data_IF_328023292187
#
_entry.id   IF_328023292187
#
_cell.length_a   1.000
_cell.length_b   1.000
_cell.length_c   1.000
_cell.angle_alpha   90.00
_cell.angle_beta   90.00
_cell.angle_gamma   90.00
#
_symmetry.space_group_name_H-M   'P 1'
#
loop_
_entity.id
_entity.type
_entity.pdbx_description
1 polymer ?
#
# COMPACT_ATOMS: atom_id res chain seq x y z
N UNK A 1 11.34 57.90 35.55
CA UNK A 1 11.30 56.11 35.51
C UNK A 1 10.11 55.80 34.86
N UNK A 2 8.80 56.39 34.66
CA UNK A 2 7.97 55.45 34.80
C UNK A 2 7.43 56.03 33.39
N UNK A 3 7.94 56.27 32.37
CA UNK A 3 7.95 56.98 30.98
C UNK A 3 8.55 56.03 29.90
N UNK A 4 10.00 55.56 30.83
CA UNK A 4 10.45 54.67 29.48
C UNK A 4 9.55 53.12 29.27
N UNK A 5 8.76 52.43 30.82
CA UNK A 5 8.25 51.72 30.87
C UNK A 5 7.16 51.43 29.87
N UNK A 6 6.47 52.53 29.75
CA UNK A 6 5.17 52.65 29.18
C UNK A 6 5.49 52.31 27.73
N UNK A 7 6.33 53.01 27.17
CA UNK A 7 7.21 52.74 25.69
C UNK A 7 7.63 51.71 25.33
N UNK A 8 8.37 50.86 26.10
CA UNK A 8 8.15 49.25 26.03
C UNK A 8 7.19 48.19 25.49
N UNK A 9 6.27 48.98 26.62
CA UNK A 9 5.11 47.83 26.37
C UNK A 9 4.17 47.82 25.56
N UNK A 10 4.22 49.67 24.70
CA UNK A 10 3.68 50.07 23.36
C UNK A 10 4.80 49.45 22.64
N UNK A 11 5.84 49.13 22.03
CA UNK A 11 6.27 48.62 21.43
C UNK A 11 6.58 47.44 21.54
N UNK A 12 6.63 46.20 22.31
CA UNK A 12 5.97 45.18 22.21
C UNK A 12 4.62 44.61 21.91
N UNK A 13 3.67 45.46 21.94
CA UNK A 13 2.19 45.52 21.93
C UNK A 13 1.96 45.63 20.22
N UNK A 14 2.89 46.64 19.97
CA UNK A 14 2.89 46.85 18.42
C UNK A 14 3.28 45.89 17.17
N UNK A 15 4.83 45.13 18.34
CA UNK A 15 5.01 44.05 17.54
C UNK A 15 4.57 42.89 17.61
N UNK A 16 3.44 42.53 18.06
CA UNK A 16 3.11 41.15 18.73
C UNK A 16 1.82 41.60 17.60
N UNK A 17 0.57 42.73 17.71
CA UNK A 17 -0.45 43.16 16.40
C UNK A 17 0.36 42.72 14.69
N UNK A 18 1.45 43.32 14.69
CA UNK A 18 2.16 43.20 13.59
C UNK A 18 2.15 41.47 13.27
N UNK A 19 3.00 40.62 13.86
CA UNK A 19 3.15 39.35 14.38
C UNK A 19 1.73 38.64 13.83
N UNK A 20 1.01 39.25 14.45
CA UNK A 20 -0.64 38.40 13.90
C UNK A 20 -0.87 38.94 12.86
N UNK A 21 -1.01 40.38 12.09
CA UNK A 21 -0.97 40.34 11.33
C UNK A 21 -0.39 39.93 9.91
N UNK A 22 1.04 39.66 9.75
CA UNK A 22 1.63 38.91 9.43
C UNK A 22 0.95 37.27 9.34
N UNK A 23 0.80 36.61 10.44
CA UNK A 23 0.50 35.06 10.32
C UNK A 23 -0.86 35.34 9.33
N UNK A 24 -1.78 36.28 9.82
CA UNK A 24 -3.55 36.78 9.01
C UNK A 24 -3.37 36.44 7.22
N UNK A 25 -2.15 37.53 6.90
CA UNK A 25 -1.72 37.70 5.80
C UNK A 25 -1.09 35.89 5.04
N UNK A 26 -0.06 35.45 5.61
CA UNK A 26 0.66 33.85 5.47
C UNK A 26 -1.30 32.82 5.52
N UNK A 27 -1.98 33.27 6.37
CA UNK A 27 -2.85 31.94 6.62
C UNK A 27 -3.59 32.64 5.29
N UNK A 28 -4.43 33.66 4.73
CA UNK A 28 -5.09 33.99 3.87
C UNK A 28 -4.27 33.92 2.31
N UNK A 29 -2.89 33.93 2.52
CA UNK A 29 -2.25 33.65 0.98
C UNK A 29 -1.93 32.51 1.16
N UNK A 30 -2.25 31.24 1.93
CA UNK A 30 -2.82 29.90 1.91
C UNK A 30 -4.01 29.57 1.79
N UNK A 31 -5.27 30.04 1.34
CA UNK A 31 -6.09 29.74 1.84
C UNK A 31 -6.71 30.07 0.45
N UNK A 32 -5.81 31.53 -0.35
CA UNK A 32 -6.28 31.92 -1.67
C UNK A 32 -5.51 30.70 -2.47
N UNK A 33 -4.16 30.35 -2.54
CA UNK A 33 -3.52 29.30 -2.77
C UNK A 33 -3.63 28.03 -3.28
N UNK A 34 -4.53 27.17 -1.33
CA UNK A 34 -5.69 26.68 -1.71
C UNK A 34 -6.62 26.00 -2.40
N UNK A 35 -7.43 27.29 -2.68
CA UNK A 35 -8.48 27.74 -3.25
C UNK A 35 -8.31 27.29 -5.07
N UNK A 36 -7.21 27.97 -5.44
CA UNK A 36 -6.69 27.83 -6.77
C UNK A 36 -5.99 26.42 -7.58
N UNK A 37 -5.66 25.96 -6.57
CA UNK A 37 -5.44 24.35 -7.08
C UNK A 37 -6.54 23.52 -6.07
N UNK A 38 -7.60 23.07 -7.00
CA UNK A 38 -8.61 22.37 -6.61
C UNK A 38 -7.91 21.13 -5.72
N UNK A 39 -9.07 21.35 -4.66
CA UNK A 39 -7.81 20.70 -3.69
C UNK A 39 -8.69 18.94 -3.54
N UNK A 40 -7.88 18.07 -4.06
CA UNK A 40 -8.31 16.93 -4.43
C UNK A 40 -9.03 16.21 -3.06
N UNK A 41 -10.04 16.00 -3.16
CA UNK A 41 -10.73 15.54 -1.98
C UNK A 41 -10.35 14.10 -2.14
N UNK A 42 -9.46 13.61 -1.57
CA UNK A 42 -9.30 12.03 -1.39
C UNK A 42 -10.07 11.04 -0.72
N UNK A 43 -11.47 12.29 0.06
CA UNK A 43 -12.29 10.48 0.50
C UNK A 43 -13.81 10.85 -0.59
N UNK A 44 -13.39 12.18 -1.72
CA UNK A 44 -14.34 11.94 -3.08
C UNK A 44 -13.64 10.98 -3.75
N UNK A 45 -12.64 10.53 -4.24
CA UNK A 45 -12.08 10.05 -5.13
C UNK A 45 -11.60 8.94 -4.90
N UNK A 46 -11.93 7.91 -3.37
CA UNK A 46 -12.31 6.69 -3.04
C UNK A 46 -13.55 6.35 -3.47
N UNK A 47 -14.18 6.85 -4.08
CA UNK A 47 -15.69 6.71 -5.10
C UNK A 47 -15.03 6.22 -6.24
N UNK A 48 -14.82 4.96 -6.38
CA UNK A 48 -14.40 4.06 -7.79
C UNK A 48 -15.45 4.42 -8.90
N UNK A 49 -15.54 5.93 -9.10
CA UNK A 49 -15.60 5.97 -10.78
C UNK A 49 -14.32 5.83 -11.03
N UNK A 50 -14.07 4.81 -11.83
CA UNK A 50 -12.43 5.29 -12.78
C UNK A 50 -12.87 5.95 -14.30
N UNK A 51 -12.93 7.22 -13.79
CA UNK A 51 -12.70 8.36 -14.36
C UNK A 51 -11.62 7.84 -15.58
N UNK A 52 -10.53 7.49 -15.21
CA UNK A 52 -9.10 7.16 -16.11
C UNK A 52 -8.63 6.45 -17.04
N UNK A 53 -10.28 5.37 -17.10
CA UNK A 53 -10.08 4.15 -18.29
C UNK A 53 -11.08 4.93 -19.36
N UNK A 54 -10.29 4.84 -21.04
CA UNK A 54 -10.19 5.22 -21.59
C UNK A 54 -11.98 4.69 -22.39
N UNK A 55 -12.90 5.22 -22.86
CA UNK A 55 -14.07 4.75 -23.34
C UNK A 55 -13.80 3.41 -24.32
N UNK A 56 -14.65 2.32 -24.40
CA UNK A 56 -15.01 1.30 -24.57
C UNK A 56 -14.58 1.43 -25.81
N UNK A 57 -13.47 0.33 -26.63
CA UNK A 57 -13.73 0.39 -27.94
C UNK A 57 -15.03 -0.46 -28.23
N UNK A 58 -15.14 0.74 -29.34
CA UNK A 58 -16.40 0.32 -29.84
C UNK A 58 -16.67 -0.82 -31.20
N UNK A 59 -14.97 -1.35 -31.19
CA UNK A 59 -14.96 -2.45 -32.20
C UNK A 59 -15.51 -3.34 -31.85
N UNK A 60 -16.13 -4.56 -32.51
CA UNK A 60 -16.27 -6.13 -31.89
C UNK A 60 -14.86 -7.09 -31.67
N UNK A 61 -15.02 -7.75 -30.95
CA UNK A 61 -13.84 -9.03 -30.83
C UNK A 61 -13.37 -9.32 -31.60
N UNK A 62 -14.22 -9.71 -32.93
CA UNK A 62 -13.71 -10.32 -34.66
C UNK A 62 -12.78 -8.94 -34.59
N UNK A 63 -13.34 -7.92 -35.02
CA UNK A 63 -12.69 -6.85 -35.54
C UNK A 63 -11.29 -6.18 -34.77
N UNK A 64 -11.50 -6.82 -33.29
CA UNK A 64 -10.17 -6.56 -32.63
C UNK A 64 -9.15 -7.62 -33.13
N UNK A 65 -9.52 -8.77 -33.06
CA UNK A 65 -9.11 -9.98 -33.28
C UNK A 65 -8.02 -9.94 -34.70
N UNK A 66 -8.97 -9.25 -35.82
CA UNK A 66 -8.51 -9.17 -37.26
C UNK A 66 -6.88 -7.92 -36.95
N UNK A 67 -6.61 -7.10 -35.84
CA UNK A 67 -5.88 -6.09 -35.62
C UNK A 67 -4.67 -6.86 -35.46
N UNK A 68 -4.55 -7.46 -34.64
CA UNK A 68 -3.31 -8.91 -34.57
C UNK A 68 -2.14 -8.60 -35.19
N UNK A 69 -0.97 -7.82 -34.76
CA UNK A 69 0.25 -7.66 -35.35
C UNK A 69 1.43 -8.61 -35.12
N UNK A 70 1.98 -9.75 -35.90
CA UNK A 70 2.90 -10.51 -35.07
C UNK A 70 4.11 -10.10 -36.04
N UNK A 71 5.37 -10.25 -35.57
CA UNK A 71 6.61 -10.22 -36.05
C UNK A 71 6.46 -11.68 -36.90
N UNK A 72 6.89 -11.34 -38.45
CA UNK A 72 7.32 -12.35 -39.39
C UNK A 72 8.15 -13.30 -38.66
N UNK A 73 7.24 -14.95 -39.23
CA UNK A 73 7.65 -15.67 -38.47
C UNK A 73 7.43 -16.33 -37.40
N UNK A 74 6.31 -15.72 -36.77
CA UNK A 74 5.67 -16.39 -35.64
C UNK A 74 4.98 -17.76 -35.77
N UNK A 75 5.18 -18.61 -34.90
CA UNK A 75 4.38 -19.96 -35.27
C UNK A 75 3.16 -19.84 -34.13
N UNK A 76 1.84 -20.31 -34.64
CA UNK A 76 0.68 -20.17 -33.82
C UNK A 76 0.66 -21.03 -32.55
N UNK A 77 0.32 -20.19 -31.99
CA UNK A 77 0.25 -21.14 -30.92
C UNK A 77 -0.95 -22.13 -30.43
N UNK A 78 -1.91 -21.69 -30.94
CA UNK A 78 -3.09 -22.53 -30.53
C UNK A 78 -3.18 -24.34 -31.47
N UNK A 79 -2.47 -24.31 -32.67
CA UNK A 79 -2.54 -25.54 -33.23
C UNK A 79 -1.16 -26.41 -32.31
N UNK A 80 -0.15 -25.93 -31.31
CA UNK A 80 0.58 -26.79 -30.87
C UNK A 80 -0.35 -26.95 -29.46
N UNK A 81 -1.17 -26.72 -28.81
CA UNK A 81 -1.69 -26.58 -27.77
C UNK A 81 -2.66 -27.77 -28.12
N UNK A 82 -3.33 -27.78 -29.28
CA UNK A 82 -4.17 -28.65 -30.11
C UNK A 82 -4.18 -30.19 -30.36
N UNK A 83 -2.91 -30.03 -30.79
CA UNK A 83 -1.82 -31.26 -31.00
C UNK A 83 -1.16 -31.74 -29.10
N UNK A 84 -1.85 -31.04 -28.67
CA UNK A 84 -1.18 -31.77 -27.16
C UNK A 84 -2.22 -32.57 -26.65
N UNK A 85 -1.91 -34.28 -25.99
CA UNK A 85 -3.00 -34.90 -25.60
C UNK A 85 -3.47 -34.03 -24.20
N UNK A 86 -4.30 -34.60 -23.51
CA UNK A 86 -4.78 -34.36 -22.29
C UNK A 86 -3.81 -34.92 -21.05
N UNK A 87 -3.69 -33.80 -20.53
CA UNK A 87 -2.23 -34.59 -19.03
C UNK A 87 -0.76 -34.51 -20.02
N UNK A 88 -1.18 -34.12 -21.17
CA UNK A 88 0.22 -33.96 -22.04
C UNK A 88 1.11 -32.73 -21.27
N UNK A 89 2.61 -32.63 -22.31
CA UNK A 89 3.37 -31.69 -21.86
C UNK A 89 4.02 -31.79 -23.50
N UNK A 90 3.52 -30.35 -23.37
CA UNK A 90 4.24 -28.98 -24.60
C UNK A 90 5.05 -28.63 -24.48
N UNK A 91 6.36 -28.96 -24.84
CA UNK A 91 7.51 -28.29 -24.97
C UNK A 91 7.55 -27.16 -26.05
N UNK A 92 7.99 -25.81 -25.80
CA UNK A 92 8.24 -24.88 -26.61
C UNK A 92 10.15 -24.86 -26.49
N UNK A 93 10.45 -24.92 -27.60
CA UNK A 93 11.81 -24.75 -28.19
C UNK A 93 12.24 -23.13 -28.25
N UNK A 94 13.36 -21.93 -28.24
CA UNK A 94 13.65 -21.19 -28.14
C UNK A 94 12.88 -20.65 -29.49
N UNK A 95 11.51 -19.33 -29.41
CA UNK A 95 11.46 -19.25 -30.13
C UNK A 95 10.28 -18.33 -30.38
N UNK A 96 9.27 -17.48 -31.55
CA UNK A 96 8.39 -16.97 -31.48
C UNK A 96 7.19 -17.31 -31.93
N UNK A 97 6.26 -17.11 -30.53
CA UNK A 97 5.43 -17.91 -30.94
C UNK A 97 3.77 -16.63 -30.85
N UNK A 98 2.86 -16.75 -31.49
CA UNK A 98 1.74 -15.77 -31.84
C UNK A 98 0.49 -16.24 -31.33
N UNK A 99 0.22 -15.52 -30.40
CA UNK A 99 -1.10 -15.67 -29.34
C UNK A 99 -2.71 -15.39 -30.66
N UNK A 100 -3.76 -16.11 -30.54
CA UNK A 100 -3.93 -16.70 -28.70
C UNK A 100 -3.48 -18.08 -28.68
N UNK A 101 -3.42 -18.56 -27.17
CA UNK A 101 -3.60 -20.02 -26.85
C UNK A 101 -4.88 -19.54 -25.49
N UNK A 102 -6.02 -20.79 -25.65
CA UNK A 102 -7.25 -21.33 -25.26
C UNK A 102 -6.60 -22.74 -25.00
N UNK A 103 -6.51 -23.26 -23.58
CA UNK A 103 -6.51 -24.21 -22.70
C UNK A 103 -7.58 -24.53 -22.20
N UNK A 104 -8.28 -25.36 -22.60
CA UNK A 104 -9.52 -26.09 -22.49
C UNK A 104 -9.44 -27.35 -21.66
N UNK A 105 -8.16 -27.82 -20.98
CA UNK A 105 -7.69 -28.89 -20.40
C UNK A 105 -6.63 -29.43 -20.04
N UNK A 106 -7.02 -30.07 -18.90
CA UNK A 106 -5.39 -30.46 -18.20
C UNK A 106 -4.15 -31.04 -19.27
N UNK A 107 -3.24 -29.87 -18.88
CA UNK A 107 -1.76 -29.89 -19.43
C UNK A 107 -0.73 -29.20 -18.61
N UNK A 108 0.77 -29.02 -19.17
CA UNK A 108 1.54 -28.77 -19.15
C UNK A 108 2.49 -28.06 -20.06
N UNK A 109 2.91 -26.38 -19.78
CA UNK A 109 3.49 -26.08 -21.35
C UNK A 109 4.77 -25.37 -20.73
N UNK A 110 5.51 -26.22 -21.31
CA UNK A 110 7.64 -26.40 -20.45
C UNK A 110 8.35 -25.53 -21.87
N UNK A 111 8.46 -24.21 -21.56
CA UNK A 111 9.37 -23.51 -22.18
C UNK A 111 10.32 -23.56 -22.06
N UNK A 112 11.33 -23.35 -23.10
CA UNK A 112 13.09 -23.21 -22.93
C UNK A 112 13.39 -21.69 -23.08
N UNK A 113 14.38 -21.08 -22.44
CA UNK A 113 14.77 -19.66 -22.35
C UNK A 113 15.05 -19.71 -23.75
N UNK A 114 14.30 -18.47 -24.47
CA UNK A 114 13.96 -17.36 -25.28
C UNK A 114 12.71 -18.31 -25.93
N UNK A 115 11.71 -18.56 -25.34
CA UNK A 115 10.14 -19.25 -26.02
C UNK A 115 9.57 -18.09 -25.79
N UNK A 116 9.12 -17.27 -26.13
CA UNK A 116 8.15 -15.98 -26.34
C UNK A 116 6.90 -16.29 -27.28
N UNK A 117 6.13 -15.74 -26.38
CA UNK A 117 4.32 -15.93 -26.76
C UNK A 117 4.04 -14.29 -27.19
N UNK A 118 3.93 -13.74 -28.05
CA UNK A 118 3.45 -12.29 -28.58
C UNK A 118 2.07 -12.27 -28.68
N UNK A 119 1.42 -11.53 -27.91
CA UNK A 119 -0.34 -10.97 -28.34
C UNK A 119 -0.36 -10.25 -29.12
N UNK A 120 0.38 -9.87 -30.12
CA UNK A 120 0.19 -8.68 -31.45
C UNK A 120 -0.61 -7.43 -31.15
N UNK A 121 -0.99 -6.92 -29.77
CA UNK A 121 -1.42 -5.43 -29.33
C UNK A 121 -2.56 -6.36 -28.97
N UNK A 122 -3.57 -7.05 -29.06
CA UNK A 122 -4.81 -7.50 -28.82
C UNK A 122 -5.60 -8.66 -28.12
N UNK A 123 -6.45 -8.10 -27.09
CA UNK A 123 -6.79 -9.38 -26.10
C UNK A 123 -5.78 -9.96 -25.15
N UNK A 124 -6.04 -10.79 -24.69
CA UNK A 124 -5.40 -11.63 -23.85
C UNK A 124 -4.99 -12.59 -24.45
N UNK A 125 -3.33 -13.00 -24.10
CA UNK A 125 -2.14 -13.98 -24.97
C UNK A 125 -2.54 -15.44 -24.60
N UNK A 126 -2.30 -15.63 -23.44
CA UNK A 126 -3.24 -17.43 -23.09
C UNK A 126 -4.02 -17.05 -22.08
N UNK A 127 -5.43 -17.75 -22.03
CA UNK A 127 -6.81 -18.05 -21.53
C UNK A 127 -6.64 -19.28 -21.34
N UNK A 128 -6.46 -19.98 -19.95
CA UNK A 128 -6.92 -21.26 -19.24
C UNK A 128 -8.19 -21.42 -18.53
N UNK A 129 -9.16 -22.23 -19.57
CA UNK A 129 -10.27 -22.73 -19.25
C UNK A 129 -10.52 -24.31 -17.94
N UNK A 130 -9.56 -24.93 -18.08
CA UNK A 130 -9.29 -26.35 -17.34
C UNK A 130 -8.50 -25.90 -15.93
N UNK A 131 -8.46 -27.00 -15.06
CA UNK A 131 -8.06 -27.47 -13.95
C UNK A 131 -6.50 -28.32 -14.13
N UNK A 132 -6.34 -27.82 -13.32
CA UNK A 132 -4.56 -28.56 -13.09
C UNK A 132 -3.77 -27.87 -14.50
N UNK A 133 -3.62 -26.79 -15.11
CA UNK A 133 -2.48 -26.69 -16.03
C UNK A 133 -1.26 -25.83 -15.21
N UNK A 134 -0.38 -26.33 -15.81
CA UNK A 134 1.01 -25.73 -15.85
C UNK A 134 1.73 -24.74 -16.59
N UNK A 135 1.89 -23.55 -16.60
CA UNK A 135 3.05 -22.94 -17.69
C UNK A 135 4.27 -22.56 -16.87
N UNK A 136 5.30 -23.08 -17.30
CA UNK A 136 6.85 -22.32 -16.59
C UNK A 136 7.27 -21.88 -17.70
N UNK A 137 8.30 -21.07 -17.55
CA UNK A 137 9.60 -20.66 -18.15
C UNK A 137 8.90 -19.65 -19.25
N UNK A 138 7.75 -19.09 -19.72
CA UNK A 138 7.42 -18.81 -20.97
C UNK A 138 8.12 -17.11 -20.81
N UNK A 139 8.26 -16.75 -22.14
CA UNK A 139 7.88 -14.77 -21.98
C UNK A 139 6.98 -14.70 -22.84
N UNK A 140 5.72 -13.40 -22.21
CA UNK A 140 4.84 -13.47 -22.54
C UNK A 140 4.43 -11.82 -22.63
N UNK A 141 4.17 -11.32 -23.87
CA UNK A 141 4.34 -10.11 -23.97
C UNK A 141 3.20 -9.32 -25.54
N UNK A 142 3.13 -8.18 -25.19
CA UNK A 142 2.32 -7.25 -26.12
C UNK A 142 0.96 -8.05 -25.51
N UNK A 143 -0.12 -7.97 -25.08
CA UNK A 143 -1.22 -8.08 -24.41
C UNK A 143 -2.17 -6.70 -25.70
N UNK A 144 -3.43 -7.12 -25.13
CA UNK A 144 -4.24 -5.73 -25.51
C UNK A 144 -4.63 -4.28 -25.19
N UNK A 145 -4.55 -3.61 -24.66
CA UNK A 145 -4.66 -2.34 -23.99
C UNK A 145 -6.42 -2.07 -23.47
N UNK A 146 -6.77 -3.43 -23.87
CA UNK A 146 -8.56 -2.98 -22.92
C UNK A 146 -8.77 -3.06 -21.67
N UNK A 147 -9.04 -2.36 -20.65
CA UNK A 147 -9.65 -2.47 -19.54
C UNK A 147 -10.88 -3.18 -18.95
N UNK A 148 -11.47 -2.84 -19.77
CA UNK A 148 -13.06 -3.38 -19.69
C UNK A 148 -13.53 -5.17 -19.72
N UNK A 149 -12.47 -5.54 -20.74
CA UNK A 149 -11.93 -7.04 -21.02
C UNK A 149 -10.68 -7.61 -20.53
N UNK A 150 -10.41 -7.12 -19.69
CA UNK A 150 -9.01 -6.87 -19.40
C UNK A 150 -7.92 -7.79 -19.70
N UNK A 151 -7.57 -6.92 -20.58
CA UNK A 151 -6.43 -7.91 -21.47
C UNK A 151 -5.02 -7.94 -21.03
N UNK A 152 -5.09 -9.72 -20.41
CA UNK A 152 -3.82 -9.73 -19.72
C UNK A 152 -3.11 -11.31 -20.22
N UNK A 153 -1.68 -11.16 -19.92
CA UNK A 153 -1.12 -11.70 -20.24
C UNK A 153 -1.91 -13.39 -19.94
N UNK A 154 -1.95 -13.71 -18.73
CA UNK A 154 -2.86 -15.26 -18.52
C UNK A 154 -3.82 -14.48 -18.00
N UNK A 155 -4.98 -15.29 -18.32
CA UNK A 155 -6.55 -15.47 -18.06
C UNK A 155 -6.82 -16.73 -17.43
N UNK A 156 -6.85 -16.22 -16.26
CA UNK A 156 -7.25 -18.29 -15.35
C UNK A 156 -8.86 -17.84 -14.83
N UNK A 157 -9.31 -19.22 -15.23
CA UNK A 157 -10.15 -19.83 -14.85
C UNK A 157 -10.29 -20.98 -14.20
N UNK A 158 -9.56 -21.62 -14.07
CA UNK A 158 -9.13 -22.99 -13.83
C UNK A 158 -8.55 -23.13 -12.10
N UNK A 159 -8.67 -23.93 -11.60
CA UNK A 159 -8.25 -24.52 -10.49
C UNK A 159 -6.78 -25.52 -10.48
N UNK A 160 -6.13 -25.48 -8.88
CA UNK A 160 -5.18 -26.42 -8.90
C UNK A 160 -3.88 -26.46 -9.98
N UNK A 161 -3.84 -24.59 -10.42
CA UNK A 161 -2.88 -24.57 -11.80
C UNK A 161 -1.42 -24.16 -11.05
N UNK A 162 -0.60 -23.61 -11.64
CA UNK A 162 0.61 -23.74 -11.70
C UNK A 162 1.91 -22.87 -12.40
N UNK A 163 1.69 -21.48 -12.39
CA UNK A 163 2.59 -20.31 -13.49
C UNK A 163 4.11 -20.39 -12.64
N UNK A 164 4.85 -20.55 -12.88
CA UNK A 164 5.92 -20.59 -12.47
C UNK A 164 7.22 -19.83 -13.43
N UNK A 165 8.35 -19.24 -13.25
CA UNK A 165 9.25 -18.46 -13.93
C UNK A 165 8.95 -18.08 -15.23
N UNK A 166 8.25 -17.70 -14.98
CA UNK A 166 7.91 -16.43 -15.99
C UNK A 166 8.01 -15.35 -16.02
N UNK A 167 8.35 -14.29 -17.50
CA UNK A 167 8.01 -13.22 -17.56
C UNK A 167 7.48 -12.61 -18.40
N UNK A 168 6.60 -11.41 -17.71
CA UNK A 168 5.06 -10.89 -18.87
C UNK A 168 5.95 -9.65 -18.82
N UNK A 169 5.99 -8.74 -19.84
CA UNK A 169 6.13 -7.47 -20.32
C UNK A 169 5.61 -6.73 -21.07
N UNK A 170 5.50 -5.72 -21.26
CA UNK A 170 4.78 -5.24 -21.91
C UNK A 170 3.17 -4.91 -22.36
N UNK A 171 2.72 -6.20 -21.11
CA UNK A 171 1.38 -6.33 -20.74
C UNK A 171 0.53 -5.05 -20.13
N UNK A 172 -0.83 -5.34 -20.67
CA UNK A 172 -1.18 -4.31 -19.56
C UNK A 172 -2.18 -5.20 -18.18
N UNK A 173 -2.45 -6.24 -18.52
CA UNK A 173 -2.63 -6.57 -17.14
C UNK A 173 -1.97 -8.09 -17.21
N UNK A 174 -1.24 -8.29 -15.50
CA UNK A 174 -0.62 -10.19 -16.20
C UNK A 174 -0.95 -11.24 -15.36
N UNK A 175 -1.43 -11.36 -14.92
CA UNK A 175 -2.33 -12.33 -14.22
C UNK A 175 -3.86 -12.11 -13.66
N UNK A 176 -5.06 -12.61 -14.65
CA UNK A 176 -6.69 -12.50 -14.25
C UNK A 176 -7.00 -13.69 -13.64
N UNK A 177 -7.19 -13.66 -12.61
CA UNK A 177 -7.79 -15.12 -11.99
C UNK A 177 -9.14 -13.94 -11.35
N UNK A 178 -10.45 -14.94 -12.07
CA UNK A 178 -11.60 -14.94 -11.94
C UNK A 178 -12.18 -16.21 -11.52
N UNK A 179 -12.77 -16.33 -10.46
CA UNK A 179 -13.11 -17.80 -9.70
C UNK A 179 -12.28 -19.30 -9.97
N UNK A 180 -11.16 -18.59 -9.83
CA UNK A 180 -9.99 -19.46 -10.06
C UNK A 180 -9.36 -19.90 -8.53
N UNK A 181 -9.45 -20.81 -7.70
CA UNK A 181 -9.21 -21.21 -6.64
C UNK A 181 -7.67 -22.30 -6.73
N UNK A 182 -7.29 -21.95 -5.58
CA UNK A 182 -5.91 -23.30 -5.20
C UNK A 182 -4.37 -22.63 -6.32
N UNK A 183 -4.35 -21.92 -7.22
CA UNK A 183 -3.83 -21.60 -7.95
C UNK A 183 -2.22 -21.05 -7.06
N UNK A 184 -1.24 -21.52 -7.51
CA UNK A 184 0.68 -21.41 -7.59
C UNK A 184 0.52 -20.13 -9.16
N UNK A 185 1.23 -19.13 -8.40
CA UNK A 185 1.53 -17.72 -9.25
C UNK A 185 2.95 -17.79 -8.50
N UNK A 186 4.24 -18.14 -9.23
CA UNK A 186 5.70 -18.19 -8.25
C UNK A 186 6.69 -17.81 -9.26
N UNK A 187 7.53 -17.47 -8.52
CA UNK A 187 8.92 -16.58 -9.19
C UNK A 187 8.54 -15.96 -10.90
N UNK A 188 7.65 -15.34 -11.05
CA UNK A 188 7.20 -14.35 -12.00
C UNK A 188 7.93 -13.08 -12.09
N UNK A 189 8.49 -12.67 -13.42
CA UNK A 189 8.70 -11.33 -13.60
C UNK A 189 7.46 -10.35 -14.29
N UNK A 190 7.35 -9.85 -13.40
CA UNK A 190 5.83 -9.05 -14.30
C UNK A 190 6.18 -7.23 -14.12
N UNK A 191 6.31 -7.16 -15.43
CA UNK A 191 6.24 -5.75 -15.38
C UNK A 191 5.19 -5.03 -16.80
N UNK A 192 4.45 -4.16 -16.32
CA UNK A 192 3.32 -3.74 -17.17
C UNK A 192 3.60 -2.80 -18.42
N UNK A 193 3.25 -1.80 -19.16
CA UNK A 193 3.18 -1.46 -19.84
C UNK A 193 3.85 -0.11 -19.20
N UNK A 194 4.73 0.86 -20.43
CA UNK A 194 4.83 2.11 -20.10
C UNK A 194 4.18 3.27 -19.93
N UNK A 195 2.61 2.89 -19.23
CA UNK A 195 1.82 4.04 -19.41
C UNK A 195 2.00 4.90 -17.64
N UNK A 196 1.71 6.17 -18.02
CA UNK A 196 0.94 6.72 -16.39
C UNK A 196 0.30 5.88 -15.37
N UNK A 197 0.64 5.88 -14.52
CA UNK A 197 0.51 4.82 -13.23
C UNK A 197 -1.09 4.99 -13.05
N UNK A 198 -2.14 5.81 -13.05
CA UNK A 198 -3.84 5.65 -13.51
C UNK A 198 -4.25 4.88 -14.33
N UNK A 199 -2.79 4.50 -15.39
CA UNK A 199 -3.55 3.71 -16.61
C UNK A 199 -3.20 2.46 -16.68
N UNK A 200 -2.32 2.21 -15.79
CA UNK A 200 -1.42 0.54 -15.97
C UNK A 200 -2.53 -0.19 -15.21
N UNK A 201 -2.62 -1.28 -15.87
CA UNK A 201 -3.82 -2.95 -15.41
C UNK A 201 -2.62 -3.16 -14.09
N UNK A 202 -3.72 -4.40 -13.52
CA UNK A 202 -2.87 -4.84 -12.54
C UNK A 202 -1.90 -5.90 -12.78
N UNK A 203 -0.59 -5.94 -12.13
CA UNK A 203 -0.03 -7.49 -12.05
C UNK A 203 -0.36 -8.62 -11.93
N UNK A 204 -1.08 -8.82 -10.89
CA UNK A 204 -2.02 -9.98 -10.32
C UNK A 204 -3.55 -9.59 -9.71
N UNK A 205 -4.58 -9.66 -10.87
CA UNK A 205 -5.93 -9.33 -10.59
C UNK A 205 -6.78 -10.84 -9.89
N UNK A 206 -7.13 -10.71 -8.61
CA UNK A 206 -7.69 -12.21 -7.93
C UNK A 206 -9.38 -11.85 -7.52
N UNK A 207 -9.89 -12.20 -8.16
CA UNK A 207 -11.75 -12.18 -7.96
C UNK A 207 -12.61 -13.26 -7.98
N UNK A 208 -13.09 -13.36 -6.46
CA UNK A 208 -13.60 -14.19 -6.43
C UNK A 208 -13.09 -15.67 -6.30
N UNK A 209 -11.72 -15.25 -6.01
CA UNK A 209 -10.95 -17.22 -6.29
C UNK A 209 -10.39 -16.78 -4.71
N UNK A 210 -10.26 -18.38 -4.01
CA UNK A 210 -10.12 -18.72 -2.82
C UNK A 210 -8.97 -19.54 -2.91
N UNK A 211 -7.79 -19.36 -1.45
CA UNK A 211 -6.88 -19.99 -1.31
C UNK A 211 -5.85 -20.63 -2.47
N UNK A 212 -5.47 -19.34 -3.12
CA UNK A 212 -4.67 -18.88 -4.34
C UNK A 212 -3.24 -18.57 -3.37
N UNK A 213 -2.06 -19.02 -3.61
CA UNK A 213 -0.58 -18.50 -3.55
C UNK A 213 0.01 -17.81 -4.27
N UNK A 214 0.18 -16.48 -3.80
CA UNK A 214 0.90 -15.36 -5.14
C UNK A 214 2.74 -15.29 -4.22
N UNK A 215 3.68 -16.27 -4.48
CA UNK A 215 5.63 -16.06 -4.06
C UNK A 215 6.42 -15.51 -4.58
N UNK A 216 7.09 -15.05 -4.04
CA UNK A 216 8.55 -15.13 -4.80
C UNK A 216 8.41 -14.19 -5.87
N UNK A 217 7.68 -13.59 -6.62
CA UNK A 217 7.37 -12.71 -7.62
C UNK A 217 7.79 -11.60 -7.47
N UNK A 218 9.01 -11.06 -8.78
CA UNK A 218 9.24 -9.74 -9.38
C UNK A 218 8.34 -9.04 -10.00
N UNK A 219 7.58 -7.76 -8.96
CA UNK A 219 6.57 -7.21 -9.60
C UNK A 219 7.32 -5.89 -9.93
N UNK A 220 6.92 -5.26 -11.18
CA UNK A 220 7.43 -3.86 -11.09
C UNK A 220 6.65 -2.43 -11.73
N UNK A 221 6.04 -1.51 -11.90
CA UNK A 221 5.75 -0.48 -12.29
C UNK A 221 4.25 -0.95 -13.09
N UNK A 222 3.49 -1.70 -11.87
CA UNK A 222 2.23 -1.97 -12.41
C UNK A 222 1.01 -1.21 -11.37
N UNK A 223 -0.48 -1.49 -11.86
CA UNK A 223 -1.27 -0.60 -10.83
C UNK A 223 -1.30 -1.67 -9.59
N UNK A 224 -1.67 -2.42 -9.67
CA UNK A 224 -2.26 -3.13 -8.01
C UNK A 224 -2.00 -4.62 -8.29
N UNK A 225 -1.53 -5.20 -7.16
CA UNK A 225 -1.81 -6.55 -6.71
C UNK A 225 -2.62 -6.33 -6.12
N UNK A 226 -4.48 -6.96 -6.89
CA UNK A 226 -5.48 -6.92 -6.25
C UNK A 226 -5.96 -8.11 -5.81
N UNK A 227 -6.69 -8.35 -4.89
CA UNK A 227 -7.79 -9.26 -4.07
C UNK A 227 -8.85 -8.31 -3.88
N UNK A 228 -9.93 -8.90 -4.46
CA UNK A 228 -11.12 -8.63 -4.66
C UNK A 228 -12.39 -9.45 -4.65
N UNK A 229 -13.24 -9.43 -3.62
CA UNK A 229 -14.15 -10.42 -3.35
C UNK A 229 -13.63 -11.77 -3.01
N UNK A 230 -12.32 -11.91 -2.51
CA UNK A 230 -11.80 -13.09 -2.56
C UNK A 230 -10.88 -13.58 -1.15
N UNK A 231 -11.29 -14.79 -0.86
CA UNK A 231 -10.45 -15.06 0.67
C UNK A 231 -9.37 -16.04 0.86
N UNK A 232 -8.85 -16.04 1.86
CA UNK A 232 -7.96 -17.10 2.37
C UNK A 232 -6.55 -17.40 0.98
N UNK A 233 -6.32 -16.25 0.48
CA UNK A 233 -5.40 -15.84 -0.08
C UNK A 233 -3.69 -15.95 0.43
N UNK A 234 -2.70 -16.21 0.33
CA UNK A 234 -1.44 -15.99 0.57
C UNK A 234 -0.74 -15.28 -0.28
N UNK A 235 0.10 -14.17 -0.12
CA UNK A 235 0.91 -13.34 -0.96
C UNK A 235 1.93 -13.43 0.49
N UNK A 236 3.13 -13.83 -0.58
CA UNK A 236 4.31 -13.88 0.39
C UNK A 236 5.99 -13.91 -0.19
N UNK A 237 6.69 -13.23 0.27
CA UNK A 237 7.90 -13.23 -0.55
C UNK A 237 7.76 -12.90 -1.67
N UNK A 238 7.45 -11.47 -2.17
CA UNK A 238 7.25 -10.51 -3.27
C UNK A 238 8.26 -10.02 -3.07
N UNK A 239 8.33 -9.39 -4.24
CA UNK A 239 9.10 -7.77 -4.25
C UNK A 239 8.32 -7.11 -5.23
N UNK A 240 7.74 -5.65 -4.33
CA UNK A 240 6.63 -5.51 -4.96
C UNK A 240 7.18 -3.71 -5.33
N UNK A 241 7.26 -3.40 -6.51
CA UNK A 241 7.67 -1.80 -5.94
C UNK A 241 7.69 -0.76 -7.60
N UNK A 242 6.98 0.29 -7.34
CA UNK A 242 7.08 1.34 -8.28
C UNK A 242 5.54 1.45 -8.57
N UNK A 243 4.70 0.81 -8.14
CA UNK A 243 3.31 0.15 -8.04
C UNK A 243 2.42 1.16 -7.33
N UNK A 244 1.14 1.61 -7.82
CA UNK A 244 0.12 2.63 -7.29
C UNK A 244 0.10 1.93 -5.74
N UNK A 245 -0.64 0.63 -5.32
CA UNK A 245 -0.63 -0.53 -4.60
C UNK A 245 0.10 -1.60 -4.33
N UNK A 246 1.04 -1.93 -3.55
CA UNK A 246 1.68 -2.97 -3.70
C UNK A 246 0.34 -4.30 -3.11
N UNK A 247 -0.11 -4.04 -2.41
CA UNK A 247 -0.99 -5.20 -2.44
C UNK A 247 -2.45 -4.12 -1.64
N UNK A 248 -3.42 -4.58 -2.25
CA UNK A 248 -4.64 -3.72 -2.39
C UNK A 248 -5.95 -5.55 -1.89
N UNK A 249 -6.68 -5.16 -0.59
CA UNK A 249 -7.71 -6.12 -0.24
C UNK A 249 -8.64 -5.04 -0.53
N UNK A 250 -9.82 -5.75 -1.46
CA UNK A 250 -10.94 -4.87 -1.31
C UNK A 250 -12.24 -6.01 -1.27
N UNK A 251 -13.13 -6.11 -0.03
CA UNK A 251 -13.78 -7.20 0.97
C UNK A 251 -13.52 -8.87 0.56
N UNK A 252 -12.25 -8.56 1.08
CA UNK A 252 -11.17 -9.81 1.63
C UNK A 252 -10.99 -10.06 2.45
N UNK A 253 -11.08 -11.19 2.58
CA UNK A 253 -11.06 -11.48 4.16
C UNK A 253 -9.83 -12.96 4.33
N UNK A 254 -9.60 -13.33 5.07
CA UNK A 254 -8.71 -13.84 6.00
C UNK A 254 -7.43 -14.28 4.58
N UNK A 255 -7.13 -13.17 4.59
CA UNK A 255 -5.65 -13.56 3.49
C UNK A 255 -4.37 -13.06 4.48
N UNK A 256 -3.43 -13.71 3.91
CA UNK A 256 -2.33 -13.37 4.53
C UNK A 256 -0.95 -12.81 3.90
N UNK A 257 -0.42 -11.45 4.04
CA UNK A 257 0.44 -10.74 3.64
C UNK A 257 1.85 -11.11 4.03
N UNK A 258 2.74 -11.73 3.55
CA UNK A 258 3.70 -12.37 4.68
C UNK A 258 5.10 -12.25 3.61
N UNK A 259 5.87 -11.58 4.56
CA UNK A 259 7.65 -11.53 4.16
C UNK A 259 8.16 -10.65 2.87
N UNK A 260 7.06 -9.90 2.24
CA UNK A 260 7.09 -9.29 1.43
C UNK A 260 7.71 -8.04 1.37
N UNK A 261 8.35 -7.41 0.38
CA UNK A 261 9.14 -6.41 0.48
C UNK A 261 8.49 -5.37 -0.85
N UNK A 262 7.80 -4.02 -0.38
CA UNK A 262 7.12 -3.33 -0.42
C UNK A 262 8.12 -1.96 -1.07
N UNK A 263 8.34 -1.43 -1.99
CA UNK A 263 9.80 -0.38 -2.57
C UNK A 263 8.73 0.62 -2.99
N UNK A 264 8.50 2.26 -2.40
CA UNK A 264 8.55 3.29 -3.77
C UNK A 264 7.11 3.10 -4.48
N UNK A 265 6.48 2.12 -3.70
CA UNK A 265 4.46 2.08 -4.55
C UNK A 265 4.00 3.38 -3.60
N UNK A 266 2.67 3.88 -4.61
CA UNK A 266 2.40 5.22 -3.84
C UNK A 266 1.60 4.63 -2.19
N UNK A 267 1.46 3.34 -2.32
CA UNK A 267 0.75 2.62 -1.23
C UNK A 267 1.44 1.13 -0.96
N UNK A 268 2.29 0.98 0.16
CA UNK A 268 2.47 -0.22 0.21
C UNK A 268 1.32 -1.31 0.56
N UNK A 269 0.86 -1.22 1.24
CA UNK A 269 -0.65 -2.55 1.66
C UNK A 269 -1.79 -1.50 2.02
N UNK A 270 -2.89 -2.07 1.26
CA UNK A 270 -3.84 -1.24 1.38
C UNK A 270 -5.45 -2.30 1.79
N UNK A 271 -6.32 -2.48 2.95
CA UNK A 271 -7.19 -2.74 3.55
C UNK A 271 -8.60 -2.16 3.12
N UNK A 272 -9.34 -2.48 2.30
CA UNK A 272 -10.81 -1.87 2.42
C UNK A 272 -12.00 -2.97 2.36
N UNK A 273 -12.40 -3.06 3.13
CA UNK A 273 -13.81 -3.99 3.88
C UNK A 273 -13.09 -5.17 3.95
N UNK A 274 -11.83 -5.43 4.79
CA UNK A 274 -11.10 -6.57 4.96
C UNK A 274 -10.61 -7.12 6.02
N UNK A 275 -11.10 -7.91 6.74
CA UNK A 275 -11.43 -8.49 7.95
C UNK A 275 -10.05 -10.00 7.99
N UNK A 276 -9.59 -9.94 9.46
CA UNK A 276 -9.44 -11.33 9.50
C UNK A 276 -8.09 -11.46 8.94
N UNK A 277 -7.20 -10.45 8.37
CA UNK A 277 -6.23 -10.44 7.97
C UNK A 277 -4.95 -10.35 8.65
N UNK A 278 -3.53 -10.65 7.97
CA UNK A 278 -2.75 -10.98 8.48
C UNK A 278 -1.46 -10.16 8.05
N UNK A 279 -0.60 -9.53 8.43
CA UNK A 279 0.31 -8.78 7.44
C UNK A 279 1.76 -8.74 8.49
N UNK A 280 2.97 -9.92 7.61
CA UNK A 280 3.34 -10.46 8.87
C UNK A 280 4.79 -10.44 8.38
N UNK A 281 6.00 -9.71 8.60
CA UNK A 281 7.62 -10.01 8.37
C UNK A 281 7.68 -9.17 7.51
N UNK A 282 6.88 -7.90 6.81
CA UNK A 282 6.94 -7.25 5.90
C UNK A 282 7.81 -6.14 5.72
N UNK A 283 8.31 -5.66 4.78
CA UNK A 283 9.59 -4.58 4.75
C UNK A 283 8.47 -3.48 3.97
N UNK A 284 7.81 -2.15 4.58
CA UNK A 284 7.06 -1.49 4.09
C UNK A 284 8.34 -0.44 3.78
N UNK A 285 8.53 0.28 2.34
CA UNK A 285 9.34 1.52 2.49
C UNK A 285 8.98 2.22 1.16
N UNK A 286 9.27 3.45 1.37
CA UNK A 286 9.40 4.28 0.41
C UNK A 286 7.93 4.80 -0.40
N UNK A 287 7.48 4.91 0.21
CA UNK A 287 5.32 5.38 0.19
C UNK A 287 5.62 6.82 0.53
N UNK A 288 5.86 7.52 -0.56
CA UNK A 288 6.31 9.12 -0.17
C UNK A 288 4.97 9.52 -0.84
N UNK A 289 4.67 11.24 -0.66
CA UNK A 289 3.92 11.73 -1.47
C UNK A 289 2.61 12.34 -0.90
N UNK A 290 1.71 12.79 -1.21
CA UNK A 290 0.71 13.26 -0.42
C UNK A 290 -0.41 12.12 -0.29
N UNK A 291 -0.40 11.30 -0.85
CA UNK A 291 -1.24 9.95 -0.93
C UNK A 291 -0.02 8.82 -0.34
N UNK A 292 1.18 9.17 0.24
CA UNK A 292 1.98 8.19 0.58
C UNK A 292 1.59 7.49 1.85
N UNK A 293 1.73 6.04 2.30
CA UNK A 293 0.90 5.03 2.76
C UNK A 293 1.74 3.75 2.89
N UNK A 294 2.13 3.28 4.03
CA UNK A 294 2.78 2.13 4.36
C UNK A 294 1.65 1.12 4.47
N UNK A 295 1.11 1.17 5.47
CA UNK A 295 -0.32 0.24 5.12
C UNK A 295 -1.37 1.37 6.11
N UNK A 296 -2.24 1.15 4.79
CA UNK A 296 -3.73 1.85 5.51
C UNK A 296 -5.08 0.75 5.36
N UNK A 297 -5.60 1.17 6.32
CA UNK A 297 -7.12 0.99 6.65
C UNK A 297 -8.18 1.44 6.19
N UNK A 298 -9.55 0.86 5.55
CA UNK A 298 -10.65 1.39 5.44
C UNK A 298 -11.41 0.09 6.23
N UNK A 299 -12.30 0.69 7.37
CA UNK A 299 -13.33 -0.15 7.60
C UNK A 299 -12.88 -1.63 7.50
N UNK A 300 -12.05 -2.10 8.41
CA UNK A 300 -11.41 -3.35 8.71
C UNK A 300 -11.19 -3.42 9.77
N UNK A 301 -11.42 -5.03 10.35
CA UNK A 301 -11.47 -5.46 11.83
C UNK A 301 -10.36 -6.61 11.68
N UNK A 302 -10.11 -7.11 12.94
CA UNK A 302 -9.61 -8.10 13.30
C UNK A 302 -8.32 -8.72 12.60
N UNK A 303 -7.18 -7.53 12.40
CA UNK A 303 -6.00 -7.47 11.63
C UNK A 303 -5.03 -7.97 12.29
N UNK A 304 -3.95 -8.69 12.25
CA UNK A 304 -2.75 -8.36 13.08
C UNK A 304 -1.60 -7.85 11.93
N UNK A 305 -1.00 -6.79 12.29
CA UNK A 305 0.13 -6.44 12.02
C UNK A 305 1.61 -6.75 12.77
N UNK A 306 2.19 -7.27 12.27
CA UNK A 306 2.98 -8.11 13.33
C UNK A 306 5.03 -8.15 12.46
N UNK A 307 5.52 -7.59 13.43
CA UNK A 307 6.89 -7.73 13.26
C UNK A 307 7.29 -7.70 11.54
N UNK A 308 7.01 -5.90 10.99
CA UNK A 308 7.18 -5.34 10.15
C UNK A 308 7.98 -4.70 10.44
N UNK A 309 8.64 -4.08 9.05
CA UNK A 309 9.69 -2.74 9.30
C UNK A 309 9.22 -1.80 8.22
N UNK A 310 8.35 -1.09 8.60
CA UNK A 310 7.61 0.07 8.19
C UNK A 310 8.45 1.70 8.70
N UNK A 311 9.21 1.97 7.38
CA UNK A 311 10.10 3.00 7.79
C UNK A 311 9.88 3.97 6.16
N UNK A 312 10.27 5.51 6.68
CA UNK A 312 10.81 5.92 5.14
C UNK A 312 9.29 6.39 4.67
N UNK A 313 8.05 6.45 4.88
CA UNK A 313 6.42 6.87 4.62
C UNK A 313 6.28 7.86 4.97
N UNK A 314 5.62 8.59 3.58
CA UNK A 314 5.12 9.96 4.19
C UNK A 314 4.11 9.47 5.24
N UNK A 315 3.23 8.33 5.76
CA UNK A 315 2.44 7.72 6.77
C UNK A 315 2.59 6.52 6.88
N UNK A 316 3.05 5.69 8.09
CA UNK A 316 3.61 4.45 8.44
C UNK A 316 2.06 3.81 8.44
N UNK A 317 1.34 3.86 9.41
CA UNK A 317 -0.30 3.62 9.41
C UNK A 317 -0.98 4.36 9.08
N UNK A 318 -2.32 4.08 8.23
CA UNK A 318 -3.36 5.17 8.34
C UNK A 318 -4.71 4.45 8.72
N UNK A 319 -5.43 5.07 9.87
CA UNK A 319 -6.83 4.22 10.13
C UNK A 319 -8.16 5.40 9.77
N UNK A 320 -8.52 4.72 8.47
CA UNK A 320 -9.89 5.57 8.39
C UNK A 320 -10.70 4.17 9.10
N UNK A 321 -12.08 4.80 10.61
CA UNK A 321 -12.84 3.85 10.52
C UNK A 321 -12.61 2.33 11.06
N UNK A 322 -11.41 2.23 11.53
CA UNK A 322 -11.20 0.84 11.54
C UNK A 322 -10.37 0.58 12.75
N UNK A 323 -10.74 -0.61 14.03
CA UNK A 323 -12.45 -1.36 13.38
C UNK A 323 -13.14 -1.02 13.37
N UNK A 324 -13.94 -2.01 11.94
CA UNK A 324 -15.37 -1.46 11.78
C UNK A 324 -16.52 -2.06 12.48
N UNK A 325 -16.05 -3.53 12.48
CA UNK A 325 -17.31 -4.67 13.56
C UNK A 325 -17.55 -4.20 15.03
N UNK A 326 -18.16 -3.65 15.66
CA UNK A 326 -18.68 -3.01 17.10
C UNK A 326 -17.69 -4.37 17.86
N UNK A 327 -17.70 -5.18 17.75
CA UNK A 327 -16.61 -6.14 18.38
C UNK A 327 -15.03 -6.58 18.06
N UNK A 328 -15.27 -5.82 17.01
CA UNK A 328 -13.52 -6.06 16.34
C UNK A 328 -12.63 -5.16 16.96
N UNK A 329 -11.24 -5.71 16.72
CA UNK A 329 -10.48 -5.31 16.94
C UNK A 329 -9.16 -5.62 15.80
N UNK A 330 -8.21 -4.48 16.27
CA UNK A 330 -6.85 -5.02 15.38
C UNK A 330 -5.71 -4.61 16.28
N UNK A 331 -4.57 -5.32 15.95
CA UNK A 331 -3.44 -5.64 16.81
C UNK A 331 -2.25 -5.27 15.84
N UNK A 332 -1.42 -4.37 16.29
CA UNK A 332 -0.70 -4.25 15.97
C UNK A 332 0.74 -4.42 17.45
N UNK A 333 1.62 -5.07 16.68
CA UNK A 333 2.90 -6.16 17.66
C UNK A 333 4.17 -6.34 17.27
N UNK A 334 5.29 -5.44 17.66
CA UNK A 334 6.59 -5.94 17.51
C UNK A 334 6.88 -5.43 15.71
N UNK A 335 6.16 -4.27 15.62
CA UNK A 335 6.91 -3.43 14.65
C UNK A 335 7.63 -2.68 14.72
N UNK A 336 8.65 -2.44 13.95
CA UNK A 336 9.62 -1.23 13.70
C UNK A 336 8.91 -0.27 12.79
N UNK A 337 8.38 0.74 13.23
CA UNK A 337 7.63 1.66 12.52
C UNK A 337 9.05 3.26 12.79
N UNK A 338 9.20 3.12 11.62
CA UNK A 338 10.87 4.31 12.05
C UNK A 338 10.74 5.37 10.61
N UNK A 339 11.41 6.49 10.84
CA UNK A 339 11.90 7.67 10.13
C UNK A 339 10.70 8.15 9.27
N UNK A 340 9.11 7.77 9.67
CA UNK A 340 8.31 8.03 8.63
C UNK A 340 7.20 9.36 9.11
N UNK A 341 6.73 10.28 7.88
CA UNK A 341 6.37 11.94 8.00
C UNK A 341 5.11 11.67 9.12
N UNK A 342 4.77 11.00 9.18
CA UNK A 342 3.60 10.14 10.84
C UNK A 342 3.69 9.10 10.75
N UNK A 343 3.70 8.28 11.85
CA UNK A 343 4.15 7.00 12.66
C UNK A 343 2.49 6.22 12.21
N UNK A 344 1.78 7.05 12.96
CA UNK A 344 0.59 6.16 13.08
C UNK A 344 -0.77 7.60 12.77
N UNK A 345 -1.34 7.54 11.70
CA UNK A 345 -2.42 8.12 11.95
C UNK A 345 -3.68 8.32 11.51
N UNK A 346 -4.70 8.79 11.99
CA UNK A 346 -6.41 8.21 12.54
C UNK A 346 -7.24 8.91 11.57
N UNK A 347 -7.74 9.00 10.64
CA UNK A 347 -8.92 10.06 9.86
C UNK A 347 -10.03 10.59 11.18
N UNK A 348 -10.13 9.64 11.84
CA UNK A 348 -11.11 9.59 13.11
C UNK A 348 -10.50 9.45 14.41
N UNK A 349 -11.48 9.82 16.32
CA UNK A 349 -11.07 8.83 17.12
C UNK A 349 -11.69 8.10 17.48
N UNK A 350 -11.17 6.94 16.41
CA UNK A 350 -11.86 5.09 16.28
C UNK A 350 -11.08 4.81 17.24
N UNK A 351 -11.68 4.11 17.66
CA UNK A 351 -11.02 2.72 18.90
C UNK A 351 -10.96 1.67 18.61
N UNK A 352 -11.16 0.34 19.24
CA UNK A 352 -10.37 -0.82 19.14
C UNK A 352 -9.34 -1.17 18.51
N UNK A 353 -8.11 -0.17 18.15
CA UNK A 353 -6.77 -0.36 18.02
C UNK A 353 -6.24 -0.85 19.29
N UNK A 354 -5.25 -1.83 19.20
CA UNK A 354 -4.10 -2.57 20.63
C UNK A 354 -2.52 -2.16 19.51
N UNK A 355 -1.99 -1.27 20.42
CA UNK A 355 -0.67 -1.22 19.69
C UNK A 355 0.16 -1.68 21.02
N UNK A 356 0.88 -2.86 20.51
CA UNK A 356 2.01 -3.27 22.04
C UNK A 356 3.13 -3.95 21.54
N UNK A 357 4.07 -3.50 22.50
CA UNK A 357 5.61 -3.64 22.11
C UNK A 357 5.99 -3.27 20.65
N UNK A 358 5.53 -2.23 20.05
CA UNK A 358 6.13 -1.67 18.71
C UNK A 358 7.38 -0.43 18.91
N UNK A 359 7.95 -0.41 18.42
CA UNK A 359 9.17 0.24 18.14
C UNK A 359 9.03 1.79 17.35
N UNK A 360 8.71 2.66 17.73
CA UNK A 360 8.46 4.21 16.73
C UNK A 360 9.99 4.56 17.35
N UNK A 361 10.61 4.88 15.90
CA UNK A 361 12.06 5.65 15.91
C UNK A 361 11.88 6.58 15.07
N UNK A 362 12.77 7.79 15.26
CA UNK A 362 12.34 8.94 13.88
C UNK A 362 11.59 9.37 13.67
N UNK A 363 10.54 9.23 13.75
CA UNK A 363 9.26 9.83 13.19
C UNK A 363 9.49 10.87 13.09
N UNK A 364 8.67 12.23 12.30
CA UNK A 364 8.48 13.24 12.73
C UNK A 364 7.41 13.45 13.48
N UNK A 365 6.74 12.76 13.47
CA UNK A 365 5.36 12.82 14.02
C UNK A 365 5.01 10.86 14.58
N UNK A 366 4.75 11.07 16.31
CA UNK A 366 4.36 9.55 16.31
C UNK A 366 3.07 9.37 15.81
N UNK A 367 2.17 10.00 16.45
CA UNK A 367 0.14 10.36 16.22
C UNK A 367 -0.13 11.40 15.77
N UNK A 368 -1.27 11.25 14.84
CA UNK A 368 -1.63 12.42 14.46
C UNK A 368 -3.48 11.64 14.31
N UNK A 369 -4.26 12.70 14.86
CA UNK A 369 -5.41 12.25 14.29
C UNK A 369 -6.73 13.56 14.45
N UNK A 370 -7.17 13.55 12.86
CA UNK A 370 -7.85 14.32 12.61
C UNK A 370 -8.71 14.83 12.87
N UNK A 371 -8.70 16.33 13.18
CA UNK A 371 -10.00 16.89 14.07
C UNK A 371 -9.46 16.94 15.18
N UNK A 372 -10.55 17.79 16.08
CA UNK A 372 -10.38 17.95 17.45
C UNK A 372 -10.17 16.89 17.84
N UNK A 373 -9.58 15.74 18.02
CA UNK A 373 -9.82 14.48 18.47
C UNK A 373 -8.64 13.95 18.86
N UNK A 374 -8.85 12.62 19.63
CA UNK A 374 -7.80 11.77 20.47
C UNK A 374 -7.51 10.62 19.82
N UNK A 375 -6.44 9.87 20.14
CA UNK A 375 -6.30 8.21 20.33
C UNK A 375 -6.37 7.85 21.34
N UNK A 376 -6.45 8.13 22.60
CA UNK A 376 -6.89 7.52 24.08
C UNK A 376 -7.77 6.39 24.10
N UNK A 377 -8.59 6.25 22.98
CA UNK A 377 -9.36 5.24 23.01
C UNK A 377 -8.61 3.86 22.47
N UNK A 378 -7.84 4.20 21.87
CA UNK A 378 -6.93 3.07 21.56
C UNK A 378 -6.23 2.62 23.07
N UNK A 379 -5.83 1.08 22.66
CA UNK A 379 -4.67 0.60 23.31
C UNK A 379 -3.30 0.69 23.35
N UNK A 380 -2.38 1.22 24.07
CA UNK A 380 -0.99 1.44 23.58
C UNK A 380 -0.05 0.75 25.03
N UNK A 381 0.75 0.19 24.95
CA UNK A 381 1.02 -1.06 26.08
C UNK A 381 2.16 -1.51 25.93
N UNK A 382 3.21 -0.70 26.43
CA UNK A 382 4.89 -1.64 26.18
C UNK A 382 5.61 -1.26 25.40
N UNK A 383 5.15 0.07 24.33
CA UNK A 383 6.21 -0.05 23.24
C UNK A 383 7.75 1.26 23.60
N UNK A 384 7.99 1.18 22.56
CA UNK A 384 9.75 1.31 22.52
C UNK A 384 8.93 3.03 22.34
N UNK A 385 9.53 4.24 22.36
CA UNK A 385 9.44 5.74 21.85
C UNK A 385 10.58 6.08 21.84
N UNK A 386 11.58 6.47 21.04
CA UNK A 386 12.75 7.10 20.84
C UNK A 386 12.49 8.70 21.76
N UNK A 387 11.95 8.93 22.10
CA UNK A 387 11.35 10.65 22.49
C UNK A 387 11.27 10.53 23.57
N UNK A 388 11.34 9.09 24.24
CA UNK A 388 10.60 9.25 25.74
C UNK A 388 11.70 9.19 26.87
N UNK A 389 11.54 10.94 27.65
CA UNK A 389 12.22 11.17 29.24
C UNK A 389 12.20 10.77 30.57
N UNK A 390 11.34 9.80 30.68
CA UNK A 390 11.15 9.46 31.64
C UNK A 390 12.10 8.44 32.86
N UNK A 391 11.70 7.71 34.05
CA UNK A 391 12.78 7.07 34.32
C UNK A 391 12.41 6.05 34.54
N UNK A 392 13.52 4.95 35.11
CA UNK A 392 13.30 3.34 35.31
C UNK A 392 13.84 3.22 36.64
N UNK A 393 13.51 3.29 37.61
CA UNK A 393 14.00 3.71 39.30
C UNK A 393 14.40 1.54 39.62
N UNK A 394 13.59 0.67 39.09
CA UNK A 394 13.62 -0.41 39.62
C UNK A 394 14.47 -1.17 38.41
N UNK A 395 15.10 -0.47 37.02
CA UNK A 395 15.47 -1.49 36.24
C UNK A 395 14.63 -3.01 35.83
N UNK A 396 13.79 -3.13 35.33
CA UNK A 396 12.62 -3.38 35.12
C UNK A 396 12.36 -3.35 33.19
N UNK A 397 13.48 -2.63 32.86
CA UNK A 397 13.73 -2.08 31.89
C UNK A 397 11.93 -1.20 30.98
N UNK A 398 11.04 -1.01 31.81
CA UNK A 398 9.94 -0.34 31.45
C UNK A 398 9.98 1.17 32.43
N UNK A 399 9.52 1.87 31.65
CA UNK A 399 9.56 3.54 32.23
C UNK A 399 8.49 3.23 33.63
N UNK A 400 9.06 4.01 34.75
CA UNK A 400 7.89 4.43 36.06
C UNK A 400 6.85 5.44 35.70
N UNK A 401 7.38 6.08 34.52
CA UNK A 401 6.10 7.47 34.15
C UNK A 401 5.74 7.12 32.88
N UNK A 402 4.57 7.39 32.39
CA UNK A 402 3.95 6.76 31.01
C UNK A 402 4.10 7.95 30.10
N UNK A 403 4.79 7.36 28.77
CA UNK A 403 4.50 8.00 27.88
C UNK A 403 3.58 9.08 27.36
N UNK A 404 3.09 10.01 26.95
CA UNK A 404 2.46 11.05 26.72
C UNK A 404 3.11 11.78 25.26
N UNK A 405 1.88 11.96 24.51
CA UNK A 405 1.82 12.74 23.34
C UNK A 405 0.91 14.25 23.04
N UNK A 406 0.91 14.80 23.29
CA UNK A 406 0.35 16.07 23.21
C UNK A 406 0.62 16.83 21.93
N UNK A 407 -0.75 16.99 21.69
CA UNK A 407 -0.98 18.00 20.64
C UNK A 407 -0.60 19.94 21.15
N UNK A 408 0.29 20.80 20.47
CA UNK A 408 0.49 21.63 20.45
C UNK A 408 0.00 22.35 19.18
N UNK A 409 0.59 23.61 18.56
CA UNK A 409 0.63 23.65 17.23
C UNK A 409 -0.02 22.86 15.97
N UNK A 410 0.37 21.19 16.35
CA UNK A 410 0.17 20.00 15.40
C UNK A 410 -1.33 20.12 15.07
N UNK A 411 -2.13 20.76 16.46
CA UNK A 411 -3.49 20.95 15.44
C UNK A 411 -3.78 21.28 14.53
N UNK A 412 -3.36 22.63 14.21
CA UNK A 412 -3.57 22.97 12.92
C UNK A 412 -3.28 21.86 11.69
N UNK A 413 -2.10 21.26 11.82
CA UNK A 413 -2.17 19.84 10.76
C UNK A 413 -2.93 18.95 11.04
N UNK A 414 -3.75 18.49 11.71
CA UNK A 414 -4.62 17.92 11.71
C UNK A 414 -6.37 18.30 11.52
N UNK A 415 -6.21 19.80 11.56
CA UNK A 415 -7.55 20.43 11.38
C UNK A 415 -7.26 20.58 9.92
N UNK A 416 -6.31 20.91 9.33
CA UNK A 416 -6.09 21.02 7.91
C UNK A 416 -4.87 20.92 7.45
N UNK A 417 -5.22 19.61 6.58
CA UNK A 417 -4.47 18.16 5.92
C UNK A 417 -3.64 19.17 5.29
N UNK A 418 -4.22 19.83 4.29
CA UNK A 418 -3.44 20.94 3.09
C UNK A 418 -2.20 21.14 3.45
N UNK A 419 -2.35 21.99 5.15
CA UNK A 419 -1.57 23.18 5.35
C UNK A 419 -0.10 21.96 6.02
N UNK A 420 -0.54 20.11 5.79
CA UNK A 420 0.50 20.13 5.90
C UNK A 420 1.97 19.84 5.31
N UNK A 421 1.70 20.62 3.98
CA UNK A 421 2.45 21.13 2.92
C UNK A 421 3.79 21.86 3.69
N UNK A 422 3.34 22.96 4.21
CA UNK A 422 4.21 23.68 5.30
C UNK A 422 4.84 23.25 6.45
N UNK A 423 4.49 21.87 6.18
CA UNK A 423 4.95 21.42 7.77
C UNK A 423 6.81 21.79 7.40
N UNK A 424 7.71 21.60 8.29
CA UNK A 424 8.83 22.44 8.79
C UNK A 424 9.08 23.55 7.94
N UNK A 425 8.20 24.11 7.74
CA UNK A 425 8.59 25.79 7.67
C UNK A 425 8.90 26.24 8.44
N UNK A 426 9.68 26.99 8.64
CA UNK A 426 10.47 28.21 10.16
C UNK A 426 10.14 29.24 11.10
N UNK A 427 8.54 29.36 10.10
CA UNK A 427 7.81 30.11 10.52
C UNK A 427 6.65 29.34 11.48
N UNK A 428 6.72 28.01 10.95
CA UNK A 428 5.71 27.32 11.75
C UNK A 428 6.30 26.07 12.78
N UNK A 429 7.66 26.20 12.75
CA UNK A 429 8.31 25.89 13.79
C UNK A 429 8.19 26.46 15.22
N UNK A 430 8.58 28.01 14.36
CA UNK A 430 8.59 28.73 15.44
C UNK A 430 7.12 29.09 16.48
N UNK A 431 6.35 28.91 16.19
CA UNK A 431 4.73 29.04 16.35
C UNK A 431 4.64 27.86 17.15
N UNK A 432 4.95 26.40 16.88
CA UNK A 432 5.27 25.47 18.21
C UNK A 432 5.79 25.66 19.11
N UNK A 433 7.09 26.22 18.73
CA UNK A 433 8.17 26.31 19.92
C UNK A 433 7.31 27.37 20.77
N UNK A 434 6.90 28.72 20.18
CA UNK A 434 6.12 29.53 21.21
C UNK A 434 4.96 29.08 21.92
N UNK A 435 3.84 28.06 21.24
CA UNK A 435 3.53 27.56 22.15
C UNK A 435 3.81 26.41 23.24
N UNK A 436 4.73 25.79 22.93
CA UNK A 436 5.04 24.77 24.13
C UNK A 436 5.46 25.97 25.03
N UNK A 437 5.45 27.32 25.05
CA UNK A 437 6.34 28.12 26.07
C UNK A 437 4.54 28.46 26.84
N UNK A 438 3.86 27.76 26.68
CA UNK A 438 2.75 27.82 27.16
C UNK A 438 1.83 29.12 27.16
N UNK A 439 1.77 29.84 26.09
CA UNK A 439 1.18 31.11 25.78
C UNK A 439 0.18 30.84 25.31
N UNK A 440 -0.93 30.02 24.84
CA UNK A 440 -2.12 30.79 23.79
C UNK A 440 -3.08 29.42 24.00
N UNK A 441 -2.68 28.36 24.24
CA UNK A 441 -3.91 26.96 24.51
C UNK A 441 -3.61 25.78 25.64
N UNK A 442 -4.43 24.84 26.51
CA UNK A 442 -4.73 23.85 26.66
C UNK A 442 -3.89 23.17 26.08
N UNK A 443 -2.74 22.06 25.66
CA UNK A 443 -2.32 21.33 25.09
C UNK A 443 -3.72 20.06 25.11
N UNK A 444 -4.17 19.43 23.96
CA UNK A 444 -4.88 18.09 23.82
C UNK A 444 -3.85 16.92 24.44
N UNK A 445 -3.80 15.96 25.38
CA UNK A 445 -3.58 14.67 25.57
C UNK A 445 -3.70 13.51 23.92
N UNK A 446 -3.29 13.25 23.17
CA UNK A 446 -3.37 12.47 22.29
C UNK A 446 -3.35 11.01 22.59
N UNK A 447 -1.75 10.41 22.87
CA UNK A 447 -2.22 9.06 23.89
C UNK A 447 -1.32 8.98 25.02
N UNK A 448 -1.36 8.03 25.24
CA UNK A 448 -1.00 7.88 26.73
C UNK A 448 -0.39 6.21 26.66
N UNK A 449 1.17 5.73 26.90
CA UNK A 449 0.98 4.35 26.99
C UNK A 449 1.72 4.04 28.07
N UNK A 450 1.25 3.86 29.28
CA UNK A 450 1.31 3.43 30.77
C UNK A 450 2.41 2.85 31.10
N UNK A 451 3.09 2.06 30.46
CA UNK A 451 4.14 1.09 30.15
C UNK A 451 5.14 1.28 29.30
N UNK A 452 5.68 2.37 28.87
CA UNK A 452 6.56 2.51 27.84
C UNK A 452 8.12 1.57 27.90
N UNK A 453 8.92 1.67 27.03
CA UNK A 453 9.82 0.77 27.13
C UNK A 453 11.25 1.82 26.78
N UNK A 454 12.39 1.22 27.63
CA UNK A 454 13.86 1.78 27.48
C UNK A 454 14.31 1.59 26.63
N UNK A 455 14.07 -0.18 25.94
CA UNK A 455 14.83 0.25 24.89
C UNK A 455 13.84 -0.42 23.92
N UNK A 456 14.02 -0.46 22.54
CA UNK A 456 13.49 -1.34 21.57
C UNK A 456 13.39 -2.83 21.27
N UNK A 457 12.10 -3.35 21.31
CA UNK A 457 12.06 -4.41 21.47
C UNK A 457 13.18 -5.84 21.19
N UNK A 458 13.91 -6.05 21.56
CA UNK A 458 14.44 -7.63 20.85
C UNK A 458 13.80 -8.24 19.65
N UNK A 459 13.95 -8.12 18.44
CA UNK A 459 13.21 -9.11 17.98
C UNK A 459 11.92 -7.96 16.75
N UNK A 460 11.72 -6.60 17.38
CA UNK A 460 11.06 -5.53 16.53
C UNK A 460 11.54 -5.61 15.14
N UNK A 461 10.59 -5.30 14.30
CA UNK A 461 10.14 -5.39 12.77
C UNK A 461 10.72 -6.82 12.62
N UNK A 462 11.11 -7.20 11.02
CA UNK A 462 11.59 -8.05 10.66
C UNK A 462 11.91 -9.48 11.00
N UNK A 463 11.52 -10.46 11.41
CA UNK A 463 12.74 -11.38 12.07
C UNK A 463 13.41 -11.90 10.93
N UNK A 464 14.73 -12.01 11.15
CA UNK A 464 15.72 -11.95 10.73
C UNK A 464 15.72 -13.60 10.95
N UNK A 465 15.52 -14.49 9.96
CA UNK A 465 15.91 -15.87 9.85
C UNK A 465 16.94 -16.12 10.51
N UNK A 466 17.29 -17.03 11.73
CA UNK A 466 18.44 -18.00 12.42
C UNK A 466 18.74 -18.49 11.05
N UNK A 467 20.13 -18.06 10.80
CA UNK A 467 21.01 -19.04 9.83
C UNK A 467 20.93 -20.43 10.35
N UNK A 468 19.99 -20.85 9.70
CA UNK A 468 20.29 -22.88 10.18
C UNK A 468 22.05 -22.73 10.13
N UNK A 469 22.54 -22.95 10.74
CA UNK A 469 23.78 -23.11 11.39
C UNK A 469 24.59 -24.60 10.54
#
# INVERSE_FOLDING_TARGET
>A
MASGRITLAARRAATFVAAIAVAGLVLYAVAQVAGRFGVYDLTRDAGFTDHSLPPPDPRSEQELEALRRFPPGATKLQPLIDATATGGVLTLPPGLYAAPGLIDRKMRIEAQTGAIVDGGGVGSIITVNADDVSITGLTLRNSGERHETTDAAIRLRGRHGSFKDNVIENCLFGFELKQADRNIIRRNRIASRELPEALRGDAIRVWYSTGNVIEDNDIERTRDVVVWYAKDNRIAGNRIRDSRYGVHLMYAHGNAIEKNHFLSNTVGVFLMYANDTKIVDNVITYSQGPSGIGVGFKESSNTLVAHNDIFANARGVFMDASPYDPEGFNRFEMNRIAYNGVAIAFHSDWEGNAFERNAFIGNHRAVTVAGARSAKRNRWDGNYWDDYEGFDRDSDGKGDTPYESWSWADRLWMDVPDAQFFRAAPSLEAIDFVERLGAFHEPQLILRDSAPLFSAPQGAGVRRGEKSS
#
